data_IF_892508364446
#
_entry.id   IF_892508364446
#
_cell.length_a   1.000
_cell.length_b   1.000
_cell.length_c   1.000
_cell.angle_alpha   90.00
_cell.angle_beta   90.00
_cell.angle_gamma   90.00
#
_symmetry.space_group_name_H-M   'P 1'
#
loop_
_entity.id
_entity.type
_entity.pdbx_description
1 polymer ?
#
# COMPACT_ATOMS: atom_id res chain seq x y z
N UNK A 1 -17.62 5.36 -5.82
CA UNK A 1 -17.01 6.18 -7.14
C UNK A 1 -15.80 4.79 -7.66
N UNK A 2 -16.23 4.57 -9.07
CA UNK A 2 -15.32 3.74 -9.66
C UNK A 2 -13.79 4.51 -9.63
N UNK A 3 -12.93 3.17 -8.80
CA UNK A 3 -11.90 3.63 -8.91
C UNK A 3 -10.87 3.43 -10.33
N UNK A 4 -10.46 4.40 -10.73
CA UNK A 4 -9.65 5.08 -12.21
C UNK A 4 -8.63 6.17 -11.66
N UNK A 5 -7.70 5.82 -12.65
CA UNK A 5 -6.47 6.67 -12.32
C UNK A 5 -5.06 5.71 -11.53
N UNK A 6 -4.35 6.67 -11.42
CA UNK A 6 -3.53 6.17 -10.09
C UNK A 6 -3.62 6.09 -8.91
N UNK A 7 -3.21 5.13 -8.05
CA UNK A 7 -3.64 4.95 -6.79
C UNK A 7 -2.34 4.03 -6.03
N UNK A 8 -2.10 5.05 -4.59
CA UNK A 8 -1.26 4.48 -4.05
C UNK A 8 -2.42 2.93 -3.00
N UNK A 9 -1.60 1.90 -3.24
CA UNK A 9 -2.00 0.59 -2.30
C UNK A 9 -1.06 0.65 -1.12
N UNK A 10 -1.73 0.33 -0.22
CA UNK A 10 -0.95 -0.47 1.45
C UNK A 10 -1.44 -1.66 2.25
N UNK A 11 -1.02 -2.49 1.52
CA UNK A 11 -1.46 -4.38 2.23
C UNK A 11 -0.37 -3.73 3.34
N UNK A 12 -0.93 -3.57 4.82
CA UNK A 12 -1.02 -3.86 5.86
C UNK A 12 -0.98 -5.15 6.64
N UNK A 13 0.12 -5.97 7.05
CA UNK A 13 -0.30 -6.45 8.16
C UNK A 13 -0.32 -6.38 9.46
N UNK A 14 -1.81 -7.20 10.27
CA UNK A 14 -2.26 -6.86 11.61
C UNK A 14 -0.99 -7.47 12.55
N UNK A 15 0.05 -7.84 12.39
CA UNK A 15 1.33 -8.67 12.80
C UNK A 15 1.65 -9.86 12.62
N UNK A 16 0.51 -10.98 13.12
CA UNK A 16 0.97 -12.60 12.97
C UNK A 16 1.50 -12.79 11.38
N UNK A 17 1.05 -12.09 10.76
CA UNK A 17 1.20 -12.48 9.26
C UNK A 17 2.39 -12.21 8.42
N UNK A 18 3.44 -13.40 7.76
CA UNK A 18 4.40 -13.49 7.21
C UNK A 18 4.41 -12.40 6.16
N UNK A 19 5.58 -11.23 5.92
CA UNK A 19 6.10 -10.40 5.35
C UNK A 19 5.73 -11.15 3.21
N UNK A 20 6.27 -12.42 3.22
CA UNK A 20 6.18 -13.49 1.78
C UNK A 20 4.52 -13.51 1.61
N UNK A 21 3.53 -13.46 2.64
CA UNK A 21 1.96 -14.06 2.30
C UNK A 21 1.48 -12.38 2.14
N UNK A 22 1.97 -11.14 2.75
CA UNK A 22 1.63 -9.85 2.18
C UNK A 22 2.10 -9.60 0.93
N UNK A 23 3.05 -9.96 0.09
CA UNK A 23 3.75 -9.81 -1.09
C UNK A 23 2.43 -11.10 -1.84
N UNK A 24 1.69 -11.96 -1.53
CA UNK A 24 0.83 -13.12 -2.02
C UNK A 24 -0.52 -12.04 -1.98
N UNK A 25 -0.54 -11.65 -1.27
CA UNK A 25 -1.94 -10.26 -1.25
C UNK A 25 -1.50 -8.97 -2.34
N UNK A 26 -0.39 -8.57 -1.80
CA UNK A 26 -0.46 -7.50 -2.93
C UNK A 26 -0.46 -7.77 -4.94
N UNK A 27 0.05 -9.28 -4.66
CA UNK A 27 0.54 -9.83 -6.00
C UNK A 27 -1.12 -9.98 -6.58
N UNK A 28 -2.19 -10.53 -5.94
CA UNK A 28 -3.54 -10.63 -6.08
C UNK A 28 -4.22 -8.88 -6.06
N UNK A 29 -4.18 -8.22 -5.29
CA UNK A 29 -4.53 -7.16 -5.37
C UNK A 29 -4.24 -6.12 -6.95
N UNK A 30 -2.77 -6.45 -7.60
CA UNK A 30 -2.36 -5.69 -8.46
C UNK A 30 -3.12 -6.45 -9.14
N UNK A 31 -3.31 -7.76 -9.68
CA UNK A 31 -3.99 -8.45 -10.63
C UNK A 31 -5.21 -7.92 -10.82
N UNK A 32 -6.28 -7.74 -9.77
CA UNK A 32 -7.40 -7.24 -10.26
C UNK A 32 -7.19 -6.01 -10.06
N UNK A 33 -6.86 -5.17 -9.67
CA UNK A 33 -6.78 -3.25 -10.03
C UNK A 33 -6.41 -2.91 -11.35
N UNK A 34 -5.01 -4.00 -11.84
CA UNK A 34 -4.62 -3.85 -13.49
C UNK A 34 -6.41 -4.48 -14.59
N UNK A 35 -6.83 -5.55 -14.11
CA UNK A 35 -8.08 -5.86 -14.49
C UNK A 35 -9.00 -4.99 -14.35
N UNK A 36 -9.04 -3.96 -14.01
CA UNK A 36 -9.88 -2.89 -14.12
C UNK A 36 -9.37 -1.44 -14.07
N UNK A 37 -7.92 -1.56 -15.08
CA UNK A 37 -7.71 -0.17 -15.31
C UNK A 37 -7.30 0.58 -15.01
N UNK A 38 -6.66 0.18 -14.06
CA UNK A 38 -6.31 0.89 -12.47
C UNK A 38 -5.11 0.95 -12.50
N UNK A 39 -3.63 1.78 -12.13
CA UNK A 39 -2.36 1.79 -11.82
C UNK A 39 -1.91 1.82 -10.57
N UNK A 40 -1.27 0.92 -10.03
CA UNK A 40 -0.79 1.10 -8.77
C UNK A 40 0.54 1.81 -9.01
N UNK A 41 0.42 3.78 -8.91
CA UNK A 41 1.71 4.41 -9.15
C UNK A 41 2.34 4.39 -7.52
N UNK A 42 2.12 4.32 -6.28
CA UNK A 42 2.91 3.73 -5.41
C UNK A 42 2.45 2.49 -4.33
N UNK A 43 3.67 2.00 -3.52
CA UNK A 43 2.93 1.00 -2.76
C UNK A 43 3.72 1.05 -1.39
N UNK A 44 2.75 0.39 -0.65
CA UNK A 44 3.09 0.00 0.97
C UNK A 44 2.94 -1.35 1.13
N UNK A 45 4.18 -2.60 1.44
CA UNK A 45 3.74 -3.97 1.94
C UNK A 45 4.61 -3.79 3.28
N UNK A 46 4.12 -4.45 4.26
CA UNK A 46 4.55 -4.63 5.87
C UNK A 46 3.44 -4.18 7.16
N UNK A 47 4.18 -4.16 8.01
CA UNK A 47 3.48 -4.37 9.51
C UNK A 47 3.70 -2.34 9.71
N UNK A 48 2.78 -2.02 9.20
CA UNK A 48 2.24 -0.07 9.61
C UNK A 48 1.73 0.42 10.70
N UNK A 49 0.43 -0.62 10.84
CA UNK A 49 -0.80 -0.91 11.84
C UNK A 49 -1.15 -1.92 12.14
N UNK A 50 -0.37 -2.19 12.73
CA UNK A 50 -0.70 -4.20 13.24
C UNK A 50 -2.10 -3.39 14.91
N UNK A 51 -2.30 -5.15 14.96
CA UNK A 51 -2.87 -5.71 16.04
C UNK A 51 -2.66 -6.75 16.76
N UNK A 52 -1.12 -6.05 17.69
CA UNK A 52 -0.52 -7.35 18.06
C UNK A 52 -0.14 -8.48 17.14
N UNK A 53 -0.41 -9.82 17.70
CA UNK A 53 0.15 -10.56 17.09
C UNK A 53 -0.86 -11.08 16.03
N UNK A 54 -1.69 -10.79 16.07
CA UNK A 54 -3.25 -11.11 15.36
C UNK A 54 -2.35 -11.62 13.48
N UNK A 55 -2.88 -12.85 13.19
CA UNK A 55 -2.77 -13.05 11.81
C UNK A 55 -3.82 -12.82 10.77
N UNK A 56 -3.74 -11.71 10.14
CA UNK A 56 -4.46 -11.18 9.28
C UNK A 56 -3.98 -9.70 8.87
N UNK A 57 -4.65 -9.70 7.39
CA UNK A 57 -4.09 -7.84 6.65
C UNK A 57 -5.21 -7.34 6.50
N UNK A 58 -5.12 -5.94 6.23
CA UNK A 58 -5.62 -4.89 5.50
C UNK A 58 -5.23 -4.53 4.25
N UNK A 59 -6.18 -3.98 3.63
CA UNK A 59 -5.83 -3.56 1.98
C UNK A 59 -6.41 -1.73 2.28
N UNK A 60 -5.74 -0.93 1.52
CA UNK A 60 -6.27 0.51 1.82
C UNK A 60 -5.82 0.70 0.01
N UNK A 61 -6.43 1.43 -0.26
CA UNK A 61 -6.93 1.83 -2.36
C UNK A 61 -6.80 3.25 -1.52
N UNK A 62 -6.02 4.01 -2.03
CA UNK A 62 -6.06 5.60 -1.74
C UNK A 62 -5.47 6.33 -3.82
N UNK A 63 -7.26 6.99 -4.23
CA UNK A 63 -6.69 7.63 -5.37
C UNK A 63 -5.76 8.91 -4.83
N UNK A 64 -4.76 8.83 -6.23
CA UNK A 64 -3.91 9.90 -6.05
C UNK A 64 -3.83 10.93 -6.81
N UNK A 65 -4.10 12.19 -6.51
CA UNK A 65 -4.34 13.67 -7.29
C UNK A 65 -2.78 14.18 -7.64
N UNK A 66 -2.29 14.84 -8.51
CA UNK A 66 -1.05 15.21 -8.41
C UNK A 66 -0.22 15.69 -7.34
N UNK A 67 -1.28 16.27 -6.50
CA UNK A 67 -0.81 16.87 -5.79
C UNK A 67 -0.75 15.55 -3.88
N UNK A 68 -1.26 14.97 -4.36
CA UNK A 68 -0.91 13.94 -3.05
C UNK A 68 0.19 12.50 -3.59
N UNK A 69 0.15 13.17 -5.04
CA UNK A 69 1.37 12.12 -5.72
C UNK A 69 2.79 13.03 -4.81
N UNK A 70 2.77 13.92 -5.26
CA UNK A 70 4.10 14.91 -5.16
C UNK A 70 3.96 15.46 -3.40
N UNK A 71 3.40 15.25 -2.22
CA UNK A 71 3.40 15.04 -0.84
C UNK A 71 3.59 13.54 -0.14
N UNK A 72 3.06 12.42 -1.30
CA UNK A 72 3.88 11.15 -1.07
C UNK A 72 5.06 11.23 -1.30
N UNK A 73 5.84 11.52 -2.54
CA UNK A 73 7.07 11.30 -2.96
C UNK A 73 8.18 12.43 -2.11
N UNK A 74 7.85 13.49 -1.37
CA UNK A 74 8.57 14.27 -0.32
C UNK A 74 9.25 13.59 0.38
N UNK A 75 10.33 14.28 0.65
CA UNK A 75 11.39 13.35 1.87
C UNK A 75 10.91 13.09 2.78
N UNK A 76 10.99 11.80 3.56
CA UNK A 76 10.77 11.52 5.14
C UNK A 76 11.50 10.54 5.83
N UNK A 77 11.71 10.82 7.00
CA UNK A 77 12.71 10.25 7.95
C UNK A 77 12.30 10.11 9.22
N UNK A 78 11.38 8.92 9.37
CA UNK A 78 11.20 8.39 10.86
C UNK A 78 11.14 7.32 10.79
N UNK A 79 10.92 6.53 12.00
CA UNK A 79 11.23 4.94 12.06
C UNK A 79 10.92 3.87 11.35
N UNK A 80 9.72 4.30 10.79
CA UNK A 80 9.23 3.55 10.00
C UNK A 80 9.15 3.90 8.10
N UNK A 81 9.26 4.65 7.97
CA UNK A 81 9.15 5.51 6.67
C UNK A 81 10.50 6.12 6.29
N UNK A 82 11.43 5.79 5.26
CA UNK A 82 12.28 6.92 5.16
C UNK A 82 12.59 6.68 3.43
N UNK A 83 12.57 7.96 2.94
CA UNK A 83 13.05 8.10 1.47
C UNK A 83 13.25 9.35 0.96
N UNK A 84 14.04 9.85 -0.37
CA UNK A 84 14.38 10.96 -1.18
C UNK A 84 15.23 11.57 -0.06
N UNK A 85 16.11 10.93 0.37
CA UNK A 85 17.62 11.74 0.73
C UNK A 85 18.37 11.96 -0.22
#
# INVERSE_FOLDING_TARGET
LPLSGDVLVMVNGLGGTPLIELYVVFAAVADWLKGHGVTIARSLVGNYITSLEMAGCSITVCRLTPQLTELWDAPVETPALRWGR
#
